data_IF_766406555281
#
_entry.id   IF_766406555281
#
_cell.length_a   1.000
_cell.length_b   1.000
_cell.length_c   1.000
_cell.angle_alpha   90.00
_cell.angle_beta   90.00
_cell.angle_gamma   90.00
#
_symmetry.space_group_name_H-M   'P 1'
#
loop_
_entity.id
_entity.type
_entity.pdbx_description
1 polymer ?
#
# COMPACT_ATOMS: atom_id res chain seq x y z
N UNK A 1 27.51 4.59 26.23
CA UNK A 1 26.76 5.20 25.10
C UNK A 1 26.84 4.79 23.76
N UNK A 2 25.80 4.28 23.28
CA UNK A 2 25.76 3.22 22.06
C UNK A 2 26.18 4.46 20.39
N UNK A 3 27.02 3.45 20.22
CA UNK A 3 27.42 4.46 19.02
C UNK A 3 26.35 4.77 18.31
N UNK A 4 25.99 5.72 17.64
CA UNK A 4 25.29 6.75 16.56
C UNK A 4 25.84 5.89 15.44
N UNK A 5 26.69 5.73 14.74
CA UNK A 5 26.64 5.03 13.31
C UNK A 5 26.25 3.54 13.74
N UNK A 6 25.86 2.97 14.60
CA UNK A 6 25.48 1.20 14.77
C UNK A 6 24.50 1.52 14.45
N UNK A 7 23.61 1.99 15.27
CA UNK A 7 22.38 2.11 15.54
C UNK A 7 21.78 2.61 13.81
N UNK A 8 22.39 3.60 12.98
CA UNK A 8 22.14 3.57 11.74
C UNK A 8 22.17 2.77 10.56
N UNK A 9 22.85 1.35 10.92
CA UNK A 9 22.78 0.31 10.13
C UNK A 9 21.69 -0.69 10.53
N UNK A 10 21.36 -0.68 11.92
CA UNK A 10 19.99 -1.49 12.09
C UNK A 10 19.01 -0.97 11.63
N UNK A 11 18.98 0.78 12.16
CA UNK A 11 17.61 0.55 11.44
C UNK A 11 17.67 0.22 9.89
N UNK A 12 18.57 0.81 9.09
CA UNK A 12 18.48 0.37 7.50
C UNK A 12 18.38 -0.88 7.46
N UNK A 13 19.07 -2.07 8.30
CA UNK A 13 19.02 -3.18 7.94
C UNK A 13 16.98 -3.71 7.95
N UNK A 14 16.83 -3.37 9.05
CA UNK A 14 15.20 -3.29 9.55
C UNK A 14 14.08 -2.33 8.56
N UNK A 15 14.71 -1.65 8.25
CA UNK A 15 13.67 -1.22 6.93
C UNK A 15 14.04 -1.44 5.93
N UNK A 16 14.72 -2.19 5.51
CA UNK A 16 15.28 -2.90 4.06
C UNK A 16 14.72 -3.95 4.06
N UNK A 17 14.28 -4.71 5.52
CA UNK A 17 13.39 -5.76 5.58
C UNK A 17 11.98 -6.09 5.33
N UNK A 18 11.18 -4.68 6.03
CA UNK A 18 9.89 -4.09 6.21
C UNK A 18 9.38 -4.32 4.91
N UNK A 19 8.68 -5.61 4.46
CA UNK A 19 7.69 -5.62 3.60
C UNK A 19 6.46 -4.91 3.99
N UNK A 20 6.14 -3.85 2.85
CA UNK A 20 5.15 -3.15 3.64
C UNK A 20 3.61 -3.69 3.49
N UNK A 21 3.46 -5.11 2.60
CA UNK A 21 2.45 -5.75 2.32
C UNK A 21 2.01 -6.69 3.26
N UNK A 22 3.14 -6.99 3.80
CA UNK A 22 3.23 -7.93 5.40
C UNK A 22 2.71 -7.49 6.69
N UNK A 23 2.50 -6.01 6.86
CA UNK A 23 2.54 -5.37 7.87
C UNK A 23 0.87 -5.31 7.95
N UNK A 24 0.12 -5.28 9.24
CA UNK A 24 -0.75 -4.81 9.79
C UNK A 24 -1.28 -3.14 9.44
N UNK A 25 -0.08 -2.52 8.94
CA UNK A 25 -0.10 -0.76 8.62
C UNK A 25 -0.32 -0.55 7.45
N UNK A 26 -0.21 -2.26 6.10
CA UNK A 26 -0.89 -2.31 4.74
C UNK A 26 -2.00 -1.97 4.73
N UNK A 27 -3.05 -2.98 5.50
CA UNK A 27 -4.31 -2.83 5.65
C UNK A 27 -4.72 -1.67 6.56
N UNK A 28 -3.92 -1.02 7.10
CA UNK A 28 -4.48 -0.18 8.00
C UNK A 28 -4.83 1.30 6.97
N UNK A 29 -3.26 1.05 6.49
CA UNK A 29 -3.53 2.51 5.78
C UNK A 29 -4.37 2.12 3.96
N UNK A 30 -4.39 1.13 3.39
CA UNK A 30 -5.20 0.53 2.56
C UNK A 30 -6.70 0.83 2.70
N UNK A 31 -6.84 0.54 3.87
CA UNK A 31 -8.55 1.52 4.03
C UNK A 31 -8.92 2.96 3.91
N UNK A 32 -7.58 3.60 3.55
CA UNK A 32 -7.68 5.23 3.51
C UNK A 32 -7.46 5.35 1.56
N UNK A 33 -8.25 5.94 1.04
CA UNK A 33 -8.44 6.33 -0.36
C UNK A 33 -7.32 6.87 -0.59
N UNK A 34 -6.92 7.94 -0.29
CA UNK A 34 -5.95 8.80 -0.41
C UNK A 34 -4.66 7.81 -0.61
N UNK A 35 -4.42 6.84 0.34
CA UNK A 35 -2.81 6.48 0.30
C UNK A 35 -3.15 5.48 -1.03
N UNK A 36 -4.38 4.49 -1.24
CA UNK A 36 -4.57 3.91 -2.30
C UNK A 36 -4.46 4.51 -3.44
N UNK A 37 -5.06 5.93 -3.53
CA UNK A 37 -4.67 6.72 -4.87
C UNK A 37 -3.30 7.00 -5.26
N UNK A 38 -2.07 7.64 -3.98
CA UNK A 38 -0.99 7.86 -4.48
C UNK A 38 -0.42 6.73 -4.95
N UNK A 39 -0.20 5.31 -4.29
CA UNK A 39 0.15 4.64 -4.83
C UNK A 39 0.00 3.65 -6.24
N UNK A 40 -1.51 3.80 -6.19
CA UNK A 40 -2.33 4.09 -8.22
C UNK A 40 -1.94 4.76 -8.91
N UNK A 41 -1.85 6.04 -8.90
CA UNK A 41 -1.16 7.09 -9.52
C UNK A 41 0.00 6.89 -9.94
N UNK A 42 1.01 5.95 -8.65
CA UNK A 42 2.21 6.26 -9.19
C UNK A 42 2.73 4.47 -9.88
N UNK A 43 1.69 3.43 -9.76
CA UNK A 43 1.99 2.15 -10.14
C UNK A 43 1.16 2.09 -11.77
N UNK A 44 0.58 2.97 -12.35
CA UNK A 44 -0.75 3.14 -13.31
C UNK A 44 0.18 4.59 -13.99
N UNK A 45 1.27 5.06 -13.60
CA UNK A 45 1.31 6.39 -14.14
C UNK A 45 0.28 7.16 -14.78
N UNK A 46 -0.93 7.34 -13.73
CA UNK A 46 -2.60 7.95 -14.24
C UNK A 46 -2.16 9.44 -12.84
N UNK A 47 -1.43 10.46 -12.98
CA UNK A 47 -1.51 11.23 -11.61
C UNK A 47 -2.70 12.02 -11.71
N UNK A 48 -3.62 11.55 -12.53
CA UNK A 48 -5.09 12.02 -12.39
C UNK A 48 -6.28 10.98 -11.84
N UNK A 49 -5.92 10.03 -11.71
CA UNK A 49 -6.72 9.14 -11.25
C UNK A 49 -7.36 9.55 -9.82
N UNK A 50 -8.47 9.04 -9.22
CA UNK A 50 -9.36 9.27 -8.46
C UNK A 50 -9.74 7.61 -7.98
N UNK A 51 -9.07 7.35 -6.35
CA UNK A 51 -9.65 6.64 -5.82
C UNK A 51 -11.75 6.85 -4.99
N UNK A 52 -12.24 6.35 -5.73
CA UNK A 52 -14.22 7.16 -5.63
C UNK A 52 -14.07 5.97 -3.87
N UNK A 53 -14.14 4.59 -3.67
CA UNK A 53 -13.85 3.76 -3.01
C UNK A 53 -12.90 2.79 -2.89
N UNK A 54 -12.52 2.19 -1.59
CA UNK A 54 -11.49 0.85 -1.47
C UNK A 54 -12.32 -0.09 -0.81
N UNK A 55 -12.05 -1.41 -0.84
CA UNK A 55 -12.32 -2.32 -0.06
C UNK A 55 -10.86 -3.45 -0.05
N UNK A 56 -10.58 -3.46 1.49
CA UNK A 56 -9.35 -4.29 1.58
C UNK A 56 -9.81 -5.44 2.19
N UNK A 57 -9.65 -6.26 1.41
CA UNK A 57 -9.63 -7.99 1.44
C UNK A 57 -7.91 -8.66 2.31
N UNK A 58 -8.50 -9.04 3.41
CA UNK A 58 -7.51 -10.09 3.86
C UNK A 58 -7.71 -11.79 4.19
N UNK A 59 -7.10 -12.54 4.32
CA UNK A 59 -7.27 -13.22 4.36
C UNK A 59 -5.62 -13.93 4.90
N UNK A 60 -6.34 -14.64 6.44
CA UNK A 60 -5.18 -14.83 7.38
C UNK A 60 -5.05 -16.64 7.19
N UNK A 61 -4.03 -16.98 6.32
CA UNK A 61 -4.19 -18.33 6.05
C UNK A 61 -2.96 -18.43 6.44
N UNK A 62 -2.41 -19.59 7.02
CA UNK A 62 -1.48 -19.22 7.96
C UNK A 62 -0.01 -19.73 8.23
N UNK A 63 0.96 -19.27 6.64
CA UNK A 63 2.27 -19.19 5.96
C UNK A 63 1.94 -18.35 4.82
N UNK A 64 1.22 -17.75 4.24
CA UNK A 64 1.33 -16.60 3.52
C UNK A 64 0.20 -15.48 3.44
N UNK A 65 0.55 -14.55 4.01
CA UNK A 65 -0.04 -12.90 3.49
C UNK A 65 -0.87 -12.36 2.75
N UNK A 66 -1.49 -12.96 2.26
CA UNK A 66 -1.97 -12.09 0.90
C UNK A 66 -3.12 -10.94 1.57
N UNK A 67 -2.98 -10.02 0.87
CA UNK A 67 -3.81 -8.99 1.07
C UNK A 67 -4.59 -8.29 -0.70
N UNK A 68 -5.34 -8.40 -0.47
CA UNK A 68 -6.51 -8.37 -2.05
C UNK A 68 -6.45 -6.66 -1.92
N UNK A 69 -6.51 -5.82 -2.49
CA UNK A 69 -7.23 -4.43 -2.83
C UNK A 69 -8.29 -4.18 -3.61
N UNK A 70 -9.47 -3.73 -3.54
CA UNK A 70 -10.40 -3.56 -4.87
C UNK A 70 -10.54 -1.76 -4.37
N UNK A 71 -10.28 -1.35 -5.26
CA UNK A 71 -10.46 -0.19 -5.33
C UNK A 71 -11.13 0.74 -6.86
N UNK A 72 -12.34 1.17 -6.67
CA UNK A 72 -13.32 1.97 -7.76
C UNK A 72 -12.28 2.81 -7.89
N UNK A 73 -12.14 3.02 -8.69
CA UNK A 73 -11.02 4.33 -9.56
C UNK A 73 -11.92 5.49 -10.46
N UNK A 74 -12.02 6.38 -10.53
CA UNK A 74 -12.62 6.97 -11.78
C UNK A 74 -11.22 8.06 -12.26
N UNK A 75 -11.51 8.27 -13.43
CA UNK A 75 -9.95 8.35 -14.82
C UNK A 75 -10.57 9.56 -14.72
N UNK A 76 -9.44 10.55 -15.65
CA UNK A 76 -9.86 11.99 -15.78
C UNK A 76 -10.89 12.73 -17.04
N UNK A 77 -10.94 11.26 -17.98
CA UNK A 77 -12.29 11.60 -18.53
C UNK A 77 -13.90 11.01 -18.37
N UNK A 78 -13.77 10.94 -16.65
CA UNK A 78 -14.84 10.64 -16.01
C UNK A 78 -15.20 8.76 -15.84
N UNK A 79 -14.06 8.15 -16.64
CA UNK A 79 -14.88 6.93 -16.78
C UNK A 79 -13.89 6.11 -15.17
N UNK A 80 -15.38 5.03 -14.81
CA UNK A 80 -15.34 4.37 -13.89
C UNK A 80 -14.21 3.61 -13.99
N UNK A 81 -13.05 2.78 -13.25
CA UNK A 81 -12.59 1.36 -13.34
C UNK A 81 -12.73 0.42 -12.07
N UNK A 82 -12.59 -0.32 -11.77
CA UNK A 82 -12.14 -1.66 -10.75
C UNK A 82 -10.63 -1.94 -11.13
N UNK A 83 -10.07 -1.88 -9.70
CA UNK A 83 -8.39 -2.14 -9.65
C UNK A 83 -8.44 -2.91 -8.52
N UNK A 84 -8.17 -4.44 -9.02
CA UNK A 84 -7.59 -5.30 -8.37
C UNK A 84 -6.59 -5.73 -8.08
N UNK A 85 -5.44 -5.52 -6.74
CA UNK A 85 -4.10 -6.38 -6.91
C UNK A 85 -4.31 -7.26 -5.68
#
# INVERSE_FOLDING_TARGET
>A
MGNLKEYSKEIKETAANLRIIDDALFRLMGEKPGVCEEILRTLLDMPHLQVVKVSVQSVVQSFQREITLDALCMTQDGRYCNVEV
#
